data_IF_351074852135
#
_entry.id   IF_351074852135
#
_cell.length_a   1.000
_cell.length_b   1.000
_cell.length_c   1.000
_cell.angle_alpha   90.00
_cell.angle_beta   90.00
_cell.angle_gamma   90.00
#
_symmetry.space_group_name_H-M   'P 1'
#
loop_
_entity.id
_entity.type
_entity.pdbx_description
1 polymer ?
#
# COMPACT_ATOMS: atom_id res chain seq x y z
N UNK A 1 -31.17 -29.75 44.90
CA UNK A 1 -30.71 -29.90 44.00
C UNK A 1 -30.63 -27.95 44.08
N UNK A 2 -29.47 -27.34 43.82
CA UNK A 2 -29.16 -26.42 43.63
C UNK A 2 -28.72 -26.02 42.14
N UNK A 3 -29.27 -24.91 41.21
CA UNK A 3 -28.52 -24.48 39.99
C UNK A 3 -27.46 -23.82 40.52
N UNK A 4 -26.16 -24.31 40.07
CA UNK A 4 -25.13 -23.69 39.78
C UNK A 4 -25.09 -22.90 38.35
N UNK A 5 -24.90 -22.00 37.84
CA UNK A 5 -24.69 -21.19 36.77
C UNK A 5 -23.64 -20.48 37.00
N UNK A 6 -22.66 -21.09 36.30
CA UNK A 6 -21.46 -20.83 36.72
C UNK A 6 -20.75 -20.40 35.44
N UNK A 7 -20.00 -19.24 35.50
CA UNK A 7 -19.31 -18.63 34.09
C UNK A 7 -20.18 -18.27 33.12
N UNK A 8 -20.70 -16.93 33.30
CA UNK A 8 -20.73 -16.11 32.67
C UNK A 8 -19.21 -15.85 32.08
N UNK A 9 -19.41 -16.30 30.11
CA UNK A 9 -17.99 -16.12 29.76
C UNK A 9 -17.95 -15.09 29.08
N UNK A 10 -17.83 -13.96 29.66
CA UNK A 10 -17.27 -12.41 29.55
C UNK A 10 -15.97 -12.47 29.52
N UNK A 11 -15.59 -12.46 27.91
CA UNK A 11 -13.96 -12.38 27.85
C UNK A 11 -13.46 -12.29 26.64
N UNK A 12 -14.89 -11.32 25.63
CA UNK A 12 -14.87 -11.18 24.20
C UNK A 12 -15.19 -9.67 24.78
N UNK A 13 -13.12 -8.91 24.45
CA UNK A 13 -13.37 -7.34 24.74
C UNK A 13 -11.82 -6.88 24.99
N UNK A 14 -10.40 -7.32 24.58
CA UNK A 14 -9.51 -7.02 23.98
C UNK A 14 -9.00 -7.18 22.79
N UNK A 15 -9.54 -7.32 21.40
CA UNK A 15 -8.72 -7.09 20.14
C UNK A 15 -9.06 -6.26 19.57
N UNK A 16 -9.34 -4.95 20.29
CA UNK A 16 -9.20 -3.84 19.49
C UNK A 16 -8.10 -3.09 18.97
N UNK A 17 -7.66 -3.89 18.20
CA UNK A 17 -7.17 -2.67 17.08
C UNK A 17 -6.30 -2.45 17.35
N UNK A 18 -4.71 -3.31 16.71
CA UNK A 18 -3.67 -2.67 16.36
C UNK A 18 -3.86 -1.71 14.56
N UNK A 19 -4.37 -0.62 14.77
CA UNK A 19 -4.39 0.10 13.62
C UNK A 19 -2.94 0.64 13.94
N UNK A 20 -1.83 0.05 13.38
CA UNK A 20 -0.96 0.28 12.69
C UNK A 20 -0.92 1.43 12.16
N UNK A 21 -0.86 2.70 11.85
CA UNK A 21 -1.28 4.07 10.69
C UNK A 21 0.41 3.52 10.18
N UNK A 22 0.20 2.66 9.01
CA UNK A 22 1.30 3.01 7.84
C UNK A 22 1.66 4.50 7.54
N UNK A 23 2.23 5.47 8.42
CA UNK A 23 2.77 6.71 8.14
C UNK A 23 4.15 6.29 7.60
N UNK A 24 4.34 5.76 6.68
CA UNK A 24 5.51 5.19 5.79
C UNK A 24 5.49 6.25 4.48
N UNK A 25 4.48 7.42 4.47
CA UNK A 25 4.97 8.19 3.60
C UNK A 25 6.18 8.83 2.98
N UNK A 26 7.32 8.99 4.22
CA UNK A 26 8.48 9.56 3.75
C UNK A 26 9.32 8.40 3.86
N UNK A 27 9.18 7.05 3.55
CA UNK A 27 9.97 5.85 3.48
C UNK A 27 10.52 5.96 1.60
N UNK A 28 9.20 6.11 1.05
CA UNK A 28 9.34 6.02 -0.61
C UNK A 28 10.58 7.10 -1.28
N UNK A 29 10.86 8.25 -0.35
CA UNK A 29 12.09 9.17 -1.26
C UNK A 29 13.50 8.61 -0.94
N UNK A 30 13.93 8.93 -2.15
CA UNK A 30 15.85 8.16 -2.25
C UNK A 30 16.15 8.86 -1.34
N UNK A 31 16.83 9.73 -0.98
CA UNK A 31 17.41 9.99 0.08
C UNK A 31 17.15 10.02 1.75
N UNK A 32 15.75 9.53 2.04
CA UNK A 32 15.12 9.71 3.43
C UNK A 32 15.44 7.75 3.41
N UNK A 33 15.47 7.08 2.57
CA UNK A 33 15.89 5.29 2.10
C UNK A 33 17.63 5.68 2.40
N UNK A 34 17.80 6.91 1.77
CA UNK A 34 19.95 6.82 2.08
C UNK A 34 20.27 7.00 3.30
N UNK A 35 19.44 7.95 4.14
CA UNK A 35 19.78 8.39 5.41
C UNK A 35 19.48 7.50 6.31
N UNK A 36 17.84 6.51 6.22
CA UNK A 36 18.15 5.38 7.06
C UNK A 36 18.78 4.13 6.78
N UNK A 37 19.72 4.00 5.87
CA UNK A 37 20.48 3.30 5.24
C UNK A 37 21.83 3.39 6.22
N UNK A 38 22.49 4.12 6.16
CA UNK A 38 23.41 5.30 6.57
C UNK A 38 23.09 4.91 8.31
N UNK A 39 22.32 5.47 8.67
CA UNK A 39 22.05 5.24 10.65
C UNK A 39 21.63 3.75 10.49
N UNK A 40 21.43 2.60 10.21
CA UNK A 40 21.48 1.20 10.16
C UNK A 40 22.80 0.73 10.53
N UNK A 41 23.74 1.51 9.30
CA UNK A 41 25.41 0.93 9.52
C UNK A 41 25.92 1.30 10.24
N UNK A 42 25.25 2.51 11.13
CA UNK A 42 26.28 3.18 12.04
C UNK A 42 26.18 2.40 13.03
N UNK A 43 24.84 2.29 13.14
CA UNK A 43 24.29 1.36 14.63
C UNK A 43 25.20 -0.30 14.55
N UNK A 44 24.73 -0.87 13.25
CA UNK A 44 25.74 -2.03 13.03
C UNK A 44 26.78 -2.13 13.07
N UNK A 45 27.48 -1.33 12.86
CA UNK A 45 29.28 -1.00 13.39
C UNK A 45 29.34 -0.70 14.82
N UNK A 46 28.43 0.26 15.75
CA UNK A 46 28.73 0.24 16.73
C UNK A 46 28.29 -1.16 17.80
N UNK A 47 27.55 -2.41 17.18
CA UNK A 47 27.39 -3.28 17.85
C UNK A 47 28.32 -5.00 17.53
N UNK A 48 29.28 -3.98 16.46
CA UNK A 48 30.29 -5.12 15.97
C UNK A 48 29.26 -6.52 14.93
N UNK A 49 28.75 -5.63 14.60
CA UNK A 49 27.51 -6.65 13.44
C UNK A 49 27.70 -6.66 12.10
N UNK A 50 29.06 -7.12 11.91
CA UNK A 50 29.91 -6.83 10.28
C UNK A 50 29.33 -7.44 9.28
N UNK A 51 28.52 -8.59 9.57
CA UNK A 51 27.38 -9.25 8.99
C UNK A 51 26.21 -8.39 8.44
N UNK A 52 25.14 -8.08 8.88
CA UNK A 52 24.52 -6.99 8.83
C UNK A 52 24.78 -5.88 7.87
N UNK A 53 26.16 -5.02 8.66
CA UNK A 53 26.95 -4.08 7.82
C UNK A 53 27.01 -4.27 6.45
N UNK A 54 27.58 -5.35 5.87
CA UNK A 54 27.69 -5.39 4.84
C UNK A 54 26.38 -5.90 3.68
N UNK A 55 25.48 -6.47 4.40
CA UNK A 55 23.94 -6.58 3.74
C UNK A 55 23.22 -4.78 3.41
N UNK A 56 23.70 -3.89 4.89
CA UNK A 56 23.16 -2.78 4.73
C UNK A 56 24.08 -1.85 3.75
N UNK A 57 25.64 -1.97 3.10
CA UNK A 57 25.75 -1.38 2.60
C UNK A 57 25.57 -1.90 1.18
N UNK A 58 25.41 -3.19 0.52
CA UNK A 58 24.97 -3.41 -0.47
C UNK A 58 23.59 -2.78 -1.12
N UNK A 59 22.70 -2.58 -0.12
CA UNK A 59 21.79 -2.19 0.12
C UNK A 59 21.37 -0.67 -0.18
N UNK A 60 22.62 -0.16 0.57
CA UNK A 60 22.74 1.47 0.04
C UNK A 60 23.33 1.44 -1.60
N UNK A 61 24.13 1.10 -1.81
CA UNK A 61 24.93 0.95 -3.04
C UNK A 61 23.59 0.86 -4.33
N UNK A 62 22.45 -0.43 -3.73
CA UNK A 62 21.68 -0.17 -4.70
C UNK A 62 20.78 1.30 -4.62
N UNK A 63 20.40 1.93 -3.62
CA UNK A 63 19.98 3.33 -3.26
C UNK A 63 20.86 4.04 -4.29
N UNK A 64 21.85 3.90 -4.41
CA UNK A 64 22.72 4.86 -5.53
C UNK A 64 22.42 4.56 -6.57
N UNK A 65 22.36 3.32 -6.73
CA UNK A 65 22.61 3.45 -8.61
C UNK A 65 21.14 3.21 -8.90
N UNK A 66 20.33 3.11 -8.31
CA UNK A 66 18.81 2.74 -9.08
C UNK A 66 17.60 3.68 -8.32
N UNK A 67 18.09 4.15 -7.13
CA UNK A 67 16.99 5.45 -7.12
C UNK A 67 16.98 6.81 -7.49
N UNK A 68 16.48 7.05 -8.21
CA UNK A 68 16.17 8.41 -8.91
C UNK A 68 14.33 8.90 -8.32
N UNK A 69 14.49 10.01 -7.53
CA UNK A 69 13.11 10.37 -7.46
C UNK A 69 12.29 10.91 -9.03
N UNK A 70 13.09 11.01 -9.56
CA UNK A 70 12.18 10.83 -11.32
C UNK A 70 11.96 9.32 -11.76
N UNK A 71 12.54 8.40 -11.32
CA UNK A 71 11.97 6.81 -11.48
C UNK A 71 10.90 6.56 -10.95
N UNK A 72 11.24 7.21 -9.27
CA UNK A 72 9.78 6.91 -8.42
C UNK A 72 8.63 7.83 -9.09
N UNK A 73 8.77 8.75 -9.55
CA UNK A 73 7.74 9.15 -9.97
C UNK A 73 7.37 8.81 -10.47
N UNK A 74 8.01 8.15 -11.95
CA UNK A 74 7.50 7.07 -13.25
C UNK A 74 6.89 6.25 -13.13
N UNK A 75 7.06 5.85 -11.87
CA UNK A 75 6.33 4.29 -11.21
C UNK A 75 5.10 4.58 -11.12
N UNK A 76 4.79 5.78 -10.02
CA UNK A 76 3.78 6.61 -9.79
C UNK A 76 2.60 6.94 -10.84
N UNK A 77 3.24 7.78 -11.89
CA UNK A 77 2.20 8.03 -12.99
C UNK A 77 1.97 6.64 -13.95
N UNK A 78 2.92 5.61 -13.49
CA UNK A 78 2.42 4.57 -14.40
C UNK A 78 1.12 3.82 -13.77
N UNK A 79 1.58 3.55 -12.75
CA UNK A 79 0.61 3.31 -11.74
C UNK A 79 -1.21 3.62 -11.35
N UNK A 80 -0.93 5.15 -11.93
CA UNK A 80 -2.18 6.01 -11.72
C UNK A 80 -2.75 5.59 -13.78
N UNK A 81 -1.91 5.80 -14.53
CA UNK A 81 -2.07 5.50 -15.91
C UNK A 81 -2.89 4.04 -16.13
N UNK A 82 -2.39 3.08 -15.27
CA UNK A 82 -2.82 1.48 -14.83
C UNK A 82 -4.18 1.47 -14.28
N UNK A 83 -4.67 2.40 -13.40
CA UNK A 83 -5.51 2.36 -12.80
C UNK A 83 -6.94 3.07 -14.01
N UNK A 84 -6.47 4.36 -14.39
CA UNK A 84 -7.10 4.87 -15.50
C UNK A 84 -7.31 3.47 -16.60
N UNK A 85 -6.44 3.09 -17.21
CA UNK A 85 -7.25 2.20 -18.31
C UNK A 85 -8.03 1.13 -17.57
N UNK A 86 -7.51 0.80 -16.33
CA UNK A 86 -8.84 -0.54 -15.98
C UNK A 86 -10.36 0.00 -15.84
N UNK A 87 -10.34 1.96 -15.23
CA UNK A 87 -11.62 2.44 -15.17
C UNK A 87 -12.31 2.03 -16.66
N UNK A 88 -11.42 2.35 -17.63
CA UNK A 88 -11.88 2.51 -19.08
C UNK A 88 -12.53 1.54 -19.30
N UNK A 89 -11.88 0.04 -19.22
CA UNK A 89 -12.59 -1.38 -19.25
C UNK A 89 -13.08 -1.57 -18.88
N UNK A 90 -13.43 -1.25 -17.67
CA UNK A 90 -14.59 -1.70 -16.77
C UNK A 90 -15.90 -0.97 -17.51
N UNK A 91 -16.13 0.37 -17.62
CA UNK A 91 -16.48 1.00 -18.39
C UNK A 91 -17.32 0.77 -19.64
N UNK A 92 -16.14 -0.31 -20.35
CA UNK A 92 -16.63 -1.18 -21.51
C UNK A 92 -17.70 -2.10 -21.29
N UNK A 93 -16.81 -2.53 -20.40
CA UNK A 93 -17.75 -3.78 -20.08
C UNK A 93 -18.85 -3.86 -19.28
N UNK A 94 -19.70 -2.78 -18.65
CA UNK A 94 -20.54 -2.35 -18.61
C UNK A 94 -21.53 -1.59 -19.32
N UNK A 95 -21.13 -1.15 -20.38
CA UNK A 95 -21.69 -0.45 -21.28
C UNK A 95 -22.25 -2.39 -22.12
N UNK A 96 -21.63 -3.07 -22.40
CA UNK A 96 -21.60 -4.47 -23.35
C UNK A 96 -22.54 -5.00 -22.19
N UNK A 97 -22.53 -5.23 -20.77
CA UNK A 97 -23.76 -6.19 -19.93
C UNK A 97 -24.84 -5.05 -20.24
N UNK A 98 -24.88 -3.29 -20.27
CA UNK A 98 -26.28 -2.95 -20.28
C UNK A 98 -26.97 -3.33 -21.56
N UNK A 99 -26.18 -3.53 -22.66
CA UNK A 99 -27.23 -4.08 -23.89
C UNK A 99 -27.47 -4.87 -24.04
N UNK A 100 -27.06 -6.30 -22.74
CA UNK A 100 -27.27 -7.56 -23.02
C UNK A 100 -29.10 -7.66 -21.97
N UNK A 101 -29.31 -6.03 -21.26
CA UNK A 101 -30.51 -6.58 -20.11
C UNK A 101 -30.30 -7.34 -19.27
N UNK A 102 -29.72 -8.72 -18.86
CA UNK A 102 -29.58 -9.14 -17.67
C UNK A 102 -29.22 -8.11 -15.98
N UNK A 103 -30.17 -7.61 -15.71
CA UNK A 103 -30.18 -6.97 -14.71
C UNK A 103 -28.94 -7.11 -13.19
N UNK A 104 -28.51 -8.82 -12.55
CA UNK A 104 -27.72 -9.45 -12.44
C UNK A 104 -25.99 -9.32 -13.13
N UNK A 105 -26.18 -9.27 -14.12
CA UNK A 105 -24.88 -9.05 -14.79
C UNK A 105 -24.72 -6.88 -14.66
N UNK A 106 -25.40 -6.20 -15.03
CA UNK A 106 -25.13 -4.79 -14.95
C UNK A 106 -24.81 -4.45 -13.46
N UNK A 107 -25.56 -5.07 -12.48
CA UNK A 107 -25.38 -5.06 -11.16
C UNK A 107 -23.67 -5.22 -10.55
N UNK A 108 -22.92 -6.34 -11.41
CA UNK A 108 -21.75 -6.93 -10.96
C UNK A 108 -20.54 -6.00 -11.81
N UNK A 109 -21.33 -5.63 -13.16
CA UNK A 109 -20.30 -4.94 -13.60
C UNK A 109 -20.45 -3.24 -12.99
N UNK A 110 -21.22 -2.56 -12.59
CA UNK A 110 -21.14 -1.47 -12.01
C UNK A 110 -20.54 -1.74 -10.69
N UNK A 111 -20.55 -2.15 -9.85
CA UNK A 111 -19.78 -2.42 -8.72
C UNK A 111 -18.24 -2.97 -9.07
N UNK A 112 -17.91 -3.19 -10.14
CA UNK A 112 -16.45 -3.38 -10.43
C UNK A 112 -15.95 -1.92 -10.64
N UNK A 113 -16.69 -1.55 -11.94
CA UNK A 113 -16.28 -0.51 -12.47
C UNK A 113 -16.01 0.72 -11.19
N UNK A 114 -17.19 1.02 -9.77
CA UNK A 114 -16.53 1.63 -8.91
C UNK A 114 -15.69 1.61 -7.58
N UNK A 115 -15.40 0.00 -7.66
CA UNK A 115 -14.25 0.13 -7.00
C UNK A 115 -13.12 0.04 -7.81
N UNK A 116 -13.05 0.26 -8.95
CA UNK A 116 -12.10 0.44 -10.09
C UNK A 116 -11.62 2.21 -9.85
N UNK A 117 -12.81 2.68 -9.51
CA UNK A 117 -12.65 4.00 -9.46
C UNK A 117 -12.39 4.50 -8.02
N UNK A 118 -12.32 4.01 -7.00
CA UNK A 118 -11.66 4.01 -5.81
C UNK A 118 -10.51 3.74 -6.23
N UNK A 119 -10.10 2.56 -6.50
CA UNK A 119 -8.85 2.34 -6.44
C UNK A 119 -7.77 3.14 -7.38
N UNK A 120 -8.43 3.97 -8.77
CA UNK A 120 -7.64 5.19 -8.82
C UNK A 120 -7.71 6.24 -8.10
N UNK A 121 -8.76 6.91 -7.41
CA UNK A 121 -8.52 7.92 -6.58
C UNK A 121 -7.26 7.69 -5.23
N UNK A 122 -7.39 6.16 -5.00
CA UNK A 122 -6.52 5.95 -3.99
C UNK A 122 -4.43 6.06 -5.05
N UNK A 123 -4.93 5.61 -5.89
CA UNK A 123 -3.48 6.06 -6.45
C UNK A 123 -3.46 7.71 -6.92
N UNK A 124 -4.09 8.38 -7.51
CA UNK A 124 -3.97 9.37 -7.53
C UNK A 124 -4.12 10.08 -5.88
N UNK A 125 -4.50 10.21 -5.15
CA UNK A 125 -4.07 10.60 -3.42
C UNK A 125 -2.66 10.09 -2.82
N UNK A 126 -2.30 8.76 -3.36
CA UNK A 126 -0.83 8.77 -2.97
C UNK A 126 0.10 9.43 -3.53
N UNK A 127 -0.15 9.44 -5.18
CA UNK A 127 0.46 10.11 -6.17
C UNK A 127 0.67 11.82 -6.15
N UNK A 128 -0.20 12.24 -5.10
CA UNK A 128 -0.04 14.16 -4.71
C UNK A 128 0.47 13.79 -3.68
N UNK A 129 0.42 12.95 -2.32
CA UNK A 129 0.74 13.01 -1.06
C UNK A 129 2.25 13.37 -1.01
N UNK A 130 2.67 12.64 -2.29
CA UNK A 130 4.60 12.53 -2.69
C UNK A 130 5.10 13.93 -3.25
N UNK A 131 4.12 14.39 -3.75
CA UNK A 131 4.46 15.90 -4.49
C UNK A 131 4.29 17.26 -3.56
N UNK A 132 3.70 16.94 -2.65
CA UNK A 132 3.52 18.21 -1.62
C UNK A 132 4.24 18.00 -0.31
N UNK A 133 5.40 16.87 0.01
CA UNK A 133 6.14 17.17 0.84
C UNK A 133 7.60 16.89 0.10
#
# INVERSE_FOLDING_TARGET
>A
MKPQILSVTILAGLCYSFMVSDAMAGYERCEYKHQHLERQIDYAQAHNNYHRVAGLQEALRQVDEHCTDNQLRRRKENKVAKKQRKVAERQRELEQARASGKREKIASKQAKLDEAREELAEARRKFSHHIAE
#
